data_IF_560908457818
#
_entry.id   IF_560908457818
#
_cell.length_a   1.000
_cell.length_b   1.000
_cell.length_c   1.000
_cell.angle_alpha   90.00
_cell.angle_beta   90.00
_cell.angle_gamma   90.00
#
_symmetry.space_group_name_H-M   'P 1'
#
loop_
_entity.id
_entity.type
_entity.pdbx_description
1 polymer ?
#
# COMPACT_ATOMS: atom_id res chain seq x y z
N UNK A 1 28.67 -49.02 -54.55
CA UNK A 1 27.58 -47.79 -54.11
C UNK A 1 28.03 -47.34 -52.93
N UNK A 2 28.07 -45.64 -52.76
CA UNK A 2 28.80 -45.30 -51.39
C UNK A 2 27.71 -44.24 -51.24
N UNK A 3 26.59 -43.79 -51.25
CA UNK A 3 25.67 -43.48 -50.81
C UNK A 3 25.95 -41.48 -49.96
N UNK A 4 26.57 -40.51 -50.50
CA UNK A 4 26.17 -39.27 -49.63
C UNK A 4 25.03 -38.81 -49.16
N UNK A 5 25.09 -38.62 -48.06
CA UNK A 5 24.29 -38.16 -47.27
C UNK A 5 24.52 -37.31 -45.75
N UNK A 6 24.35 -36.63 -44.97
CA UNK A 6 23.47 -35.44 -45.31
C UNK A 6 24.17 -34.25 -44.75
N UNK A 7 24.36 -33.35 -45.27
CA UNK A 7 24.93 -31.89 -44.85
C UNK A 7 23.83 -30.75 -44.57
N UNK A 8 22.55 -31.56 -44.71
CA UNK A 8 21.18 -30.63 -44.22
C UNK A 8 20.66 -30.64 -42.57
N UNK A 9 20.76 -31.78 -42.01
CA UNK A 9 20.25 -31.02 -40.46
C UNK A 9 20.97 -30.16 -39.76
N UNK A 10 22.76 -30.46 -39.89
CA UNK A 10 23.40 -29.32 -39.19
C UNK A 10 22.97 -27.61 -39.35
N UNK A 11 22.41 -27.73 -40.58
CA UNK A 11 22.15 -26.01 -41.10
C UNK A 11 20.80 -25.70 -40.50
N UNK A 12 20.04 -26.74 -40.68
CA UNK A 12 18.22 -26.96 -40.22
C UNK A 12 18.41 -26.43 -38.79
N UNK A 13 19.49 -27.31 -38.00
CA UNK A 13 19.74 -27.18 -36.19
C UNK A 13 19.92 -25.65 -36.35
N UNK A 14 21.29 -24.81 -36.62
CA UNK A 14 21.62 -23.85 -36.78
C UNK A 14 20.22 -23.15 -36.96
N UNK A 15 19.75 -22.85 -37.92
CA UNK A 15 18.96 -21.82 -38.27
C UNK A 15 17.58 -21.81 -37.17
N UNK A 16 17.56 -22.49 -36.49
CA UNK A 16 16.31 -22.79 -35.63
C UNK A 16 16.97 -22.14 -33.93
N UNK A 17 18.22 -22.58 -33.78
CA UNK A 17 18.80 -21.98 -32.63
C UNK A 17 18.66 -20.68 -32.69
N UNK A 18 18.91 -19.87 -34.30
CA UNK A 18 19.04 -18.64 -34.30
C UNK A 18 17.80 -17.80 -34.48
N UNK A 19 16.79 -18.59 -35.03
CA UNK A 19 15.68 -17.63 -34.41
C UNK A 19 15.07 -17.81 -32.91
N UNK A 20 14.97 -18.72 -32.08
CA UNK A 20 15.38 -18.85 -30.94
C UNK A 20 15.33 -18.21 -30.28
N UNK A 21 16.82 -17.66 -30.28
CA UNK A 21 17.63 -16.73 -29.47
C UNK A 21 16.97 -15.11 -30.16
N UNK A 22 16.63 -14.91 -31.26
CA UNK A 22 15.99 -13.76 -31.60
C UNK A 22 14.46 -13.28 -31.04
N UNK A 23 13.81 -14.60 -31.12
CA UNK A 23 12.84 -14.39 -29.99
C UNK A 23 12.85 -13.92 -29.10
N UNK A 24 13.38 -14.91 -28.00
CA UNK A 24 13.89 -14.52 -26.16
C UNK A 24 14.38 -13.17 -26.20
N UNK A 25 15.49 -12.69 -26.79
CA UNK A 25 16.06 -11.28 -27.29
C UNK A 25 14.84 -9.90 -27.00
N UNK A 26 14.24 -10.60 -28.06
CA UNK A 26 13.10 -9.61 -28.52
C UNK A 26 12.04 -9.33 -27.48
N UNK A 27 11.25 -10.85 -26.80
CA UNK A 27 10.23 -10.87 -25.72
C UNK A 27 11.19 -10.54 -24.42
N UNK A 28 12.63 -10.60 -24.07
CA UNK A 28 13.31 -9.69 -23.09
C UNK A 28 13.48 -8.17 -22.86
N UNK A 29 13.58 -7.53 -24.68
CA UNK A 29 13.51 -6.05 -24.37
C UNK A 29 12.17 -5.69 -24.83
N UNK A 30 11.10 -6.27 -24.92
CA UNK A 30 9.77 -6.30 -24.94
C UNK A 30 9.38 -6.06 -23.79
N UNK A 31 9.63 -6.75 -22.48
CA UNK A 31 9.80 -6.87 -21.40
C UNK A 31 10.23 -5.90 -20.70
N UNK A 32 11.07 -5.75 -20.95
CA UNK A 32 12.64 -4.73 -20.13
C UNK A 32 12.00 -3.40 -20.91
N UNK A 33 11.02 -3.19 -22.12
CA UNK A 33 10.45 -1.87 -22.18
C UNK A 33 9.12 -1.77 -21.81
N UNK A 34 8.25 -2.77 -21.57
CA UNK A 34 6.75 -2.80 -20.59
C UNK A 34 7.01 -2.24 -19.31
N UNK A 35 7.82 -1.25 -19.27
CA UNK A 35 7.68 -1.25 -18.05
C UNK A 35 6.74 0.38 -18.05
N UNK A 36 5.40 0.13 -17.57
CA UNK A 36 4.61 1.23 -17.68
C UNK A 36 5.15 3.00 -17.51
N UNK A 37 4.51 3.49 -18.58
CA UNK A 37 4.21 4.81 -18.08
C UNK A 37 3.90 5.48 -17.16
N UNK A 38 4.73 4.90 -16.03
CA UNK A 38 4.80 5.78 -14.83
C UNK A 38 4.74 7.34 -14.85
N UNK A 39 4.10 8.09 -15.38
CA UNK A 39 4.15 9.31 -15.48
C UNK A 39 4.40 9.47 -13.58
N UNK A 40 5.99 10.44 -13.40
CA UNK A 40 6.10 10.35 -11.91
C UNK A 40 4.61 10.90 -11.54
N UNK A 41 4.98 10.90 -10.23
CA UNK A 41 4.19 10.83 -8.96
C UNK A 41 4.20 12.64 -8.97
N UNK A 42 4.46 12.99 -9.30
CA UNK A 42 4.70 14.52 -9.29
C UNK A 42 3.63 15.71 -9.78
N UNK A 43 3.09 15.27 -10.99
CA UNK A 43 1.67 16.12 -11.52
C UNK A 43 0.73 16.36 -10.39
N UNK A 44 0.52 15.81 -9.12
CA UNK A 44 -0.58 16.78 -8.43
C UNK A 44 -0.20 17.17 -7.21
N UNK A 45 1.66 16.90 -6.89
CA UNK A 45 2.30 17.96 -5.87
C UNK A 45 2.53 19.43 -6.31
N UNK A 46 2.24 19.31 -8.04
CA UNK A 46 3.46 20.67 -9.13
C UNK A 46 1.59 21.38 -8.79
N UNK A 47 0.72 20.76 -9.00
CA UNK A 47 -0.55 21.63 -8.70
C UNK A 47 -1.39 22.37 -7.69
N UNK A 48 -0.75 21.53 -6.38
CA UNK A 48 -0.52 22.07 -5.27
C UNK A 48 0.37 23.03 -5.08
N UNK A 49 1.24 22.59 -5.04
CA UNK A 49 2.45 24.26 -4.82
C UNK A 49 2.32 25.18 -5.77
N UNK A 50 1.68 25.15 -6.89
CA UNK A 50 0.94 26.53 -7.39
C UNK A 50 -0.14 27.18 -7.09
N UNK A 51 -0.99 26.38 -6.26
CA UNK A 51 -1.78 26.92 -5.67
C UNK A 51 -3.02 26.87 -6.54
N UNK A 52 -3.15 25.86 -7.25
CA UNK A 52 -4.00 25.48 -8.83
C UNK A 52 -5.42 24.86 -8.45
N UNK A 53 -4.95 23.64 -7.17
CA UNK A 53 -6.14 22.99 -6.44
C UNK A 53 -6.67 23.86 -5.47
N UNK A 54 -7.71 24.09 -5.54
CA UNK A 54 -8.84 24.75 -4.62
C UNK A 54 -9.67 23.55 -4.27
N UNK A 55 -10.02 22.60 -5.03
CA UNK A 55 -11.08 21.62 -4.95
C UNK A 55 -10.51 20.45 -4.10
N UNK A 56 -11.08 20.36 -2.77
CA UNK A 56 -10.51 19.54 -1.64
C UNK A 56 -10.67 18.37 -1.97
N UNK A 57 -11.97 18.09 -2.67
CA UNK A 57 -12.44 16.65 -3.52
C UNK A 57 -11.28 15.91 -4.20
N UNK A 58 -10.93 16.88 -4.79
CA UNK A 58 -9.87 16.57 -6.33
C UNK A 58 -8.47 15.94 -5.06
N UNK A 59 -8.14 16.84 -4.14
CA UNK A 59 -6.76 16.37 -3.32
C UNK A 59 -7.53 15.51 -2.61
N UNK A 60 -8.03 15.36 -2.24
CA UNK A 60 -8.56 13.27 -1.64
C UNK A 60 -8.59 12.58 -2.05
N UNK A 61 -8.67 12.72 -3.38
CA UNK A 61 -8.55 11.68 -4.00
C UNK A 61 -7.03 11.21 -4.44
N UNK A 62 -6.04 12.23 -4.10
CA UNK A 62 -4.94 11.83 -4.30
C UNK A 62 -4.19 11.12 -3.21
N UNK A 63 -4.99 10.95 -2.11
CA UNK A 63 -4.89 10.28 -0.72
C UNK A 63 -5.18 8.90 -1.14
N UNK A 64 -4.69 7.94 -0.69
CA UNK A 64 -5.26 6.51 -0.70
C UNK A 64 -6.00 5.72 0.75
N UNK A 65 -7.34 5.93 0.62
CA UNK A 65 -8.12 5.78 2.29
C UNK A 65 -8.21 4.37 2.04
N UNK A 66 -7.90 3.91 3.22
CA UNK A 66 -8.74 2.80 3.83
C UNK A 66 -10.34 2.67 4.67
N UNK A 67 -10.86 2.19 3.82
CA UNK A 67 -12.35 2.29 3.52
C UNK A 67 -12.88 1.03 5.36
N UNK A 68 -14.33 1.61 5.68
CA UNK A 68 -14.58 0.43 6.59
C UNK A 68 -16.76 1.25 6.78
N UNK A 69 -17.59 -0.22 6.45
CA UNK A 69 -18.75 -0.06 6.47
C UNK A 69 -19.43 -0.19 5.24
N UNK A 70 -20.17 0.44 4.60
CA UNK A 70 -21.25 -0.16 3.69
C UNK A 70 -20.44 1.17 2.59
N UNK A 71 -19.69 0.44 1.21
CA UNK A 71 -19.53 1.34 0.65
C UNK A 71 -20.92 2.57 -0.38
N UNK A 72 -22.05 1.57 -0.37
CA UNK A 72 -22.53 2.74 -0.57
C UNK A 72 -23.33 3.40 0.17
N UNK A 73 -22.84 3.62 1.38
CA UNK A 73 -23.47 4.68 2.43
C UNK A 73 -23.33 6.13 1.64
N UNK A 74 -24.21 7.13 1.57
CA UNK A 74 -24.38 8.19 0.98
C UNK A 74 -23.28 9.56 1.99
N UNK A 75 -22.99 9.36 2.68
CA UNK A 75 -22.42 9.67 4.15
C UNK A 75 -20.67 9.69 3.41
N UNK A 76 -19.53 10.07 3.86
CA UNK A 76 -17.86 9.60 3.73
C UNK A 76 -17.71 10.87 5.37
N UNK A 77 -17.24 9.94 6.29
CA UNK A 77 -16.08 10.66 7.06
C UNK A 77 -15.04 10.09 7.05
N UNK A 78 -14.18 11.43 6.41
CA UNK A 78 -11.79 11.05 6.32
C UNK A 78 -11.85 11.17 7.67
N UNK A 79 -10.60 10.56 8.02
CA UNK A 79 -9.98 10.88 9.12
C UNK A 79 -8.77 10.88 8.46
N UNK A 80 -7.90 12.20 8.22
CA UNK A 80 -6.32 12.23 8.32
C UNK A 80 -5.16 11.60 9.42
N UNK A 81 -4.95 10.90 9.48
CA UNK A 81 -4.81 9.97 10.94
C UNK A 81 -3.02 9.94 11.20
N UNK A 82 -2.24 10.35 12.67
CA UNK A 82 -0.90 9.88 12.54
C UNK A 82 -1.30 8.79 13.96
N UNK A 83 -0.74 7.64 13.18
CA UNK A 83 -0.41 6.67 14.69
C UNK A 83 0.19 7.15 15.78
N UNK A 84 1.24 7.59 15.71
CA UNK A 84 2.09 8.53 16.64
C UNK A 84 1.27 9.77 17.55
N UNK A 85 0.52 10.11 16.72
CA UNK A 85 0.02 11.43 17.62
C UNK A 85 -1.22 11.51 18.68
N UNK A 86 -1.21 11.97 19.70
CA UNK A 86 -2.11 11.39 20.86
C UNK A 86 -3.41 12.22 20.81
N UNK A 87 -3.66 13.17 19.82
CA UNK A 87 -4.95 13.20 19.68
C UNK A 87 -5.49 12.64 18.68
N UNK A 88 -4.97 11.83 18.05
CA UNK A 88 -5.31 10.50 17.18
C UNK A 88 -5.82 9.49 17.91
N UNK A 89 -5.02 9.25 18.63
CA UNK A 89 -5.36 8.28 19.84
C UNK A 89 -6.61 7.93 20.53
N UNK A 90 -6.66 8.82 21.38
CA UNK A 90 -8.14 9.71 21.91
C UNK A 90 -9.27 9.64 20.82
N UNK A 91 -9.15 10.26 19.74
CA UNK A 91 -9.78 9.84 18.57
C UNK A 91 -10.17 8.05 18.46
N UNK A 92 -9.56 7.82 18.36
CA UNK A 92 -9.50 5.79 18.12
C UNK A 92 -9.86 5.32 18.99
N UNK A 93 -9.74 5.95 20.47
CA UNK A 93 -9.92 5.10 21.76
C UNK A 93 -11.49 5.54 22.11
N UNK A 94 -12.08 6.86 21.87
CA UNK A 94 -13.37 7.18 22.77
C UNK A 94 -13.86 7.82 21.56
N UNK A 95 -14.03 8.38 20.82
CA UNK A 95 -14.89 9.30 19.59
C UNK A 95 -14.77 7.63 18.26
N UNK A 96 -14.12 7.93 17.70
CA UNK A 96 -14.42 6.82 16.88
C UNK A 96 -15.18 5.29 16.75
N UNK A 97 -15.43 4.54 17.85
CA UNK A 97 -16.41 3.72 18.22
C UNK A 97 -17.67 4.03 18.45
N UNK A 98 -17.66 5.19 18.67
CA UNK A 98 -19.12 5.74 18.92
C UNK A 98 -19.82 6.43 17.40
N UNK A 99 -18.69 7.22 16.40
CA UNK A 99 -18.71 7.10 14.97
C UNK A 99 -18.99 5.80 14.47
N UNK A 100 -18.47 4.72 14.82
CA UNK A 100 -19.00 3.19 14.33
C UNK A 100 -20.25 2.74 14.18
N UNK A 101 -20.46 2.49 15.83
CA UNK A 101 -21.50 2.51 16.07
C UNK A 101 -23.17 3.07 15.64
N UNK A 102 -22.99 4.72 15.91
CA UNK A 102 -23.75 5.57 15.28
C UNK A 102 -23.86 5.71 13.80
N UNK A 103 -23.17 5.52 12.93
CA UNK A 103 -23.52 6.04 11.61
C UNK A 103 -23.26 4.99 10.30
N UNK A 104 -21.84 4.00 11.09
CA UNK A 104 -20.90 3.03 10.17
C UNK A 104 -21.44 2.06 9.60
N UNK A 105 -21.95 1.25 11.12
CA UNK A 105 -22.57 -0.60 11.57
C UNK A 105 -24.10 -0.49 10.63
N UNK A 106 -24.62 0.66 10.39
CA UNK A 106 -26.25 0.86 10.52
C UNK A 106 -26.15 1.31 8.51
N UNK A 107 -25.14 1.81 8.00
CA UNK A 107 -25.00 2.30 6.26
C UNK A 107 -25.09 3.34 6.76
N UNK A 108 -25.26 4.32 7.59
CA UNK A 108 -25.58 5.82 7.32
C UNK A 108 -24.55 6.47 6.48
N UNK A 109 -23.27 6.13 7.32
CA UNK A 109 -21.90 6.55 6.77
C UNK A 109 -21.02 5.19 6.58
N UNK A 110 -20.08 5.83 5.59
CA UNK A 110 -18.98 5.15 5.38
C UNK A 110 -18.01 5.94 6.18
N UNK A 111 -17.00 5.20 6.46
CA UNK A 111 -15.40 6.00 7.20
C UNK A 111 -13.90 5.56 6.52
N UNK A 112 -13.36 6.71 5.92
CA UNK A 112 -11.88 6.11 5.55
C UNK A 112 -10.93 6.81 6.49
N UNK A 113 -9.63 6.20 6.64
CA UNK A 113 -8.86 6.63 7.51
C UNK A 113 -7.64 7.05 6.40
N UNK A 114 -6.90 7.75 6.50
CA UNK A 114 -5.77 8.29 5.69
C UNK A 114 -4.80 8.81 6.36
N UNK A 115 -3.41 7.99 5.73
CA UNK A 115 -2.41 8.07 6.84
C UNK A 115 -1.78 10.03 6.50
N UNK A 116 -1.55 10.60 7.53
CA UNK A 116 -0.98 11.68 7.81
C UNK A 116 0.14 11.54 8.84
N UNK A 117 1.35 11.11 7.86
CA UNK A 117 2.43 11.45 9.26
C UNK A 117 3.24 12.34 9.47
N UNK A 118 3.33 13.05 10.73
CA UNK A 118 3.53 14.41 11.16
C UNK A 118 4.83 14.53 10.92
N UNK A 119 5.58 15.74 10.17
CA UNK A 119 7.08 15.44 10.50
C UNK A 119 7.60 15.44 12.01
N UNK A 120 6.89 16.42 12.82
CA UNK A 120 7.54 16.11 14.27
C UNK A 120 7.58 14.55 14.84
N UNK A 121 6.78 13.36 14.50
CA UNK A 121 6.56 11.83 14.54
C UNK A 121 7.49 11.46 13.95
N UNK A 122 8.77 11.55 14.90
CA UNK A 122 9.82 10.20 14.24
C UNK A 122 9.04 8.70 13.74
N UNK A 123 8.14 8.31 13.97
CA UNK A 123 7.83 6.81 14.58
C UNK A 123 6.83 6.87 13.54
N UNK A 124 5.70 7.61 13.13
CA UNK A 124 4.08 7.98 12.51
C UNK A 124 4.66 7.48 11.45
N UNK A 125 5.37 7.78 10.36
CA UNK A 125 5.57 7.18 8.82
C UNK A 125 5.99 5.44 8.93
N UNK A 126 7.05 5.29 10.00
CA UNK A 126 6.79 3.42 9.98
C UNK A 126 5.56 2.85 10.46
N UNK A 127 4.47 3.61 11.43
CA UNK A 127 3.40 3.07 12.02
C UNK A 127 2.45 2.58 10.53
N UNK A 128 2.55 4.12 10.12
CA UNK A 128 1.91 3.74 8.91
C UNK A 128 2.31 2.91 7.83
N UNK A 129 3.29 2.86 7.70
CA UNK A 129 3.97 1.97 6.71
C UNK A 129 3.53 0.48 7.38
N UNK A 130 3.65 0.03 8.26
CA UNK A 130 3.27 -1.36 9.05
C UNK A 130 1.43 -1.28 9.01
N UNK A 131 0.89 -0.37 9.36
CA UNK A 131 -0.57 -1.06 8.64
C UNK A 131 -0.65 -0.69 7.34
N UNK A 132 -0.17 -0.33 6.21
CA UNK A 132 -0.01 -0.70 4.79
C UNK A 132 0.82 -2.19 4.24
N UNK A 133 1.12 -2.05 5.50
CA UNK A 133 1.65 -3.73 5.05
C UNK A 133 0.79 -5.14 5.41
N UNK A 134 0.15 -4.07 7.04
CA UNK A 134 -1.16 -5.28 6.99
C UNK A 134 -2.20 -5.42 6.21
N UNK A 135 -2.49 -4.20 5.13
CA UNK A 135 -3.48 -4.22 4.34
C UNK A 135 -3.31 -4.96 2.96
N UNK A 136 -1.90 -4.75 2.34
CA UNK A 136 -1.48 -5.95 1.51
C UNK A 136 -1.37 -7.32 1.79
N UNK A 137 -1.75 -7.90 3.02
CA UNK A 137 -2.16 -9.13 3.23
C UNK A 137 -3.06 -9.47 3.18
N UNK A 138 -3.79 -8.50 3.26
CA UNK A 138 -5.79 -8.39 3.01
C UNK A 138 -6.24 -7.55 3.82
N UNK A 139 -8.04 -6.79 3.36
CA UNK A 139 -8.71 -5.72 3.61
C UNK A 139 -8.64 -6.09 5.12
N UNK A 140 -9.47 -6.85 5.44
CA UNK A 140 -9.72 -7.12 6.94
C UNK A 140 -8.60 -7.24 8.25
N UNK A 141 -7.40 -6.95 7.65
CA UNK A 141 -6.45 -6.84 8.74
C UNK A 141 -5.95 -6.07 9.17
N UNK A 142 -6.26 -4.68 8.02
CA UNK A 142 -5.98 -3.30 8.27
C UNK A 142 -6.72 -2.71 9.52
N UNK A 143 -7.96 -3.24 9.88
CA UNK A 143 -8.44 -2.04 11.10
C UNK A 143 -8.30 -2.72 12.32
N UNK A 144 -7.82 -4.17 12.27
CA UNK A 144 -7.06 -4.76 13.06
C UNK A 144 -5.97 -4.31 14.00
N UNK A 145 -5.15 -4.27 12.68
CA UNK A 145 -3.77 -3.50 12.95
C UNK A 145 -3.92 -1.86 13.32
N UNK A 146 -4.20 -1.26 12.92
CA UNK A 146 -5.02 0.16 12.88
C UNK A 146 -5.36 0.37 14.66
N UNK A 147 -5.76 -0.68 15.28
CA UNK A 147 -6.42 -0.70 16.44
C UNK A 147 -5.08 -0.83 17.50
N UNK A 148 -4.28 -1.96 16.96
CA UNK A 148 -3.62 -2.51 17.72
C UNK A 148 -2.37 -1.33 17.74
N UNK A 149 -1.96 -0.71 16.83
CA UNK A 149 -1.35 0.76 16.98
C UNK A 149 -1.47 1.75 17.83
N UNK A 150 -2.65 2.00 17.72
CA UNK A 150 -3.48 3.06 18.35
C UNK A 150 -3.61 2.09 19.99
N UNK A 151 -3.63 1.38 20.43
CA UNK A 151 -4.19 0.57 21.74
C UNK A 151 -2.70 0.60 22.69
N UNK A 152 -1.79 0.15 21.88
CA UNK A 152 -0.24 0.49 22.26
C UNK A 152 0.74 1.63 22.05
N UNK A 153 -0.13 2.79 21.18
CA UNK A 153 0.62 4.13 21.38
C UNK A 153 1.61 4.62 22.53
N UNK A 154 1.50 4.67 23.57
CA UNK A 154 2.96 4.63 24.29
C UNK A 154 3.77 3.87 24.94
N UNK A 155 3.53 2.63 24.81
CA UNK A 155 4.52 1.64 24.34
C UNK A 155 5.87 2.09 23.27
N UNK A 156 5.26 2.10 22.12
CA UNK A 156 6.60 2.55 20.87
C UNK A 156 6.63 3.97 20.43
N UNK A 157 5.46 4.81 21.33
CA UNK A 157 5.97 6.45 21.05
C UNK A 157 7.40 6.90 20.95
N UNK A 158 7.57 6.57 22.36
CA UNK A 158 9.08 7.39 23.02
C UNK A 158 10.16 6.27 22.69
N UNK A 159 10.04 5.45 21.66
CA UNK A 159 11.32 4.25 21.29
C UNK A 159 12.22 5.62 20.73
N UNK A 160 13.71 5.22 21.41
CA UNK A 160 14.88 5.80 20.74
C UNK A 160 15.13 5.75 19.17
N UNK A 161 14.52 4.44 19.25
CA UNK A 161 14.99 4.41 17.61
C UNK A 161 13.46 3.75 16.72
N UNK A 162 13.71 3.09 15.47
CA UNK A 162 12.42 2.90 14.73
C UNK A 162 11.50 1.44 15.54
N UNK A 163 10.66 1.18 16.24
CA UNK A 163 9.63 0.65 16.86
C UNK A 163 9.54 -0.85 16.21
N UNK A 164 10.51 -1.48 15.03
CA UNK A 164 9.92 -2.18 13.98
C UNK A 164 9.39 -3.64 14.82
N UNK A 165 10.58 -4.35 16.19
CA UNK A 165 10.04 -5.46 16.74
C UNK A 165 8.54 -5.06 17.42
N UNK A 166 8.12 -4.00 17.70
CA UNK A 166 6.84 -3.99 18.42
C UNK A 166 6.06 -3.57 17.42
N UNK A 167 6.18 -3.33 16.22
CA UNK A 167 5.08 -3.66 15.14
C UNK A 167 5.34 -5.15 14.54
N UNK A 168 5.97 -5.79 15.14
CA UNK A 168 6.18 -7.19 14.21
C UNK A 168 5.45 -7.86 14.99
N UNK A 169 5.52 -7.41 16.37
CA UNK A 169 5.02 -8.39 17.86
C UNK A 169 3.08 -8.29 17.54
N UNK A 170 2.77 -6.99 17.28
CA UNK A 170 0.96 -6.59 16.81
C UNK A 170 1.10 -7.58 15.63
N UNK A 171 1.89 -7.62 14.62
CA UNK A 171 1.27 -7.99 13.38
C UNK A 171 0.94 -9.60 13.71
N UNK A 172 1.83 -10.58 14.80
CA UNK A 172 2.20 -11.52 15.34
C UNK A 172 0.60 -11.62 15.55
N UNK A 173 0.16 -10.61 16.73
CA UNK A 173 -0.91 -11.05 17.60
C UNK A 173 -2.21 -11.04 16.95
N UNK A 174 -2.64 -10.97 15.40
CA UNK A 174 -3.34 -10.78 14.80
C UNK A 174 -3.50 -11.92 13.71
N UNK A 175 -2.44 -12.59 13.53
CA UNK A 175 -2.35 -13.41 12.71
C UNK A 175 -1.57 -13.35 11.12
N UNK A 176 -1.16 -12.49 11.26
CA UNK A 176 0.13 -11.81 9.74
C UNK A 176 1.24 -12.82 9.81
N UNK A 177 1.54 -12.73 8.67
CA UNK A 177 2.77 -13.06 8.38
C UNK A 177 3.88 -11.77 8.37
N UNK A 178 4.57 -12.50 9.46
CA UNK A 178 5.88 -11.38 9.77
C UNK A 178 6.75 -11.55 8.77
N UNK A 179 6.94 -12.24 8.25
CA UNK A 179 8.17 -12.38 6.81
C UNK A 179 7.95 -11.42 6.26
N UNK A 180 6.41 -11.15 5.40
CA UNK A 180 5.99 -10.68 4.21
C UNK A 180 5.89 -8.96 5.29
N UNK A 181 6.48 -8.85 5.90
CA UNK A 181 6.07 -7.31 7.34
C UNK A 181 7.62 -6.72 6.43
N UNK A 182 8.57 -7.01 6.03
CA UNK A 182 9.59 -6.40 5.63
C UNK A 182 10.26 -6.07 4.72
#
# INVERSE_FOLDING_TARGET
>A
MVTKKKGGDLKAFYVVLGVAAVIAVGALWWSSRGGGTGGAATGPVLSILRGEMEDIGALVQLATGVERGDPDAPITILEFGDFQCPACQQFATFVKPQIDLAYVEGGIARFEFHDFPLAGHPHAFFAARAARCALDQGEEYFWPYHDQLFAHQATWSASPSPPARAFEDYASAIGLNVEDFA
#
